data_IF_767289646335
#
_entry.id   IF_767289646335
#
_cell.length_a   1.000
_cell.length_b   1.000
_cell.length_c   1.000
_cell.angle_alpha   90.00
_cell.angle_beta   90.00
_cell.angle_gamma   90.00
#
_symmetry.space_group_name_H-M   'P 1'
#
loop_
_entity.id
_entity.type
_entity.pdbx_description
1 polymer ?
#
# COMPACT_ATOMS: atom_id res chain seq x y z
N UNK A 1 -9.03 -9.81 -26.36
CA UNK A 1 -8.06 -8.87 -25.63
C UNK A 1 -9.29 -7.93 -25.08
N UNK A 2 -9.59 -6.85 -25.75
CA UNK A 2 -10.74 -5.60 -25.68
C UNK A 2 -11.88 -6.48 -25.03
N UNK A 3 -12.31 -6.88 -26.16
CA UNK A 3 -13.94 -7.55 -24.87
C UNK A 3 -13.59 -8.04 -23.66
N UNK A 4 -12.45 -9.06 -23.20
CA UNK A 4 -11.87 -9.47 -21.96
C UNK A 4 -12.05 -8.23 -21.03
N UNK A 5 -11.18 -7.37 -21.14
CA UNK A 5 -11.12 -6.09 -20.22
C UNK A 5 -12.08 -5.64 -20.51
N UNK A 6 -13.23 -5.50 -20.94
CA UNK A 6 -14.76 -4.80 -20.90
C UNK A 6 -15.58 -5.51 -19.82
N UNK A 7 -15.57 -6.57 -19.99
CA UNK A 7 -16.49 -7.82 -19.15
C UNK A 7 -16.40 -8.15 -18.15
N UNK A 8 -14.76 -8.53 -17.95
CA UNK A 8 -14.55 -8.99 -16.27
C UNK A 8 -14.08 -7.93 -15.36
N UNK A 9 -14.46 -7.88 -14.32
CA UNK A 9 -14.82 -7.48 -13.29
C UNK A 9 -12.93 -7.15 -12.45
N UNK A 10 -12.91 -5.89 -12.40
CA UNK A 10 -11.38 -5.96 -11.45
C UNK A 10 -11.39 -6.34 -9.99
N UNK A 11 -10.32 -6.71 -9.64
CA UNK A 11 -10.17 -6.90 -8.19
C UNK A 11 -10.07 -6.09 -7.09
N UNK A 12 -10.45 -5.79 -5.92
CA UNK A 12 -11.36 -5.45 -5.09
C UNK A 12 -9.89 -4.22 -4.61
N UNK A 13 -10.05 -3.15 -4.65
CA UNK A 13 -9.21 -1.96 -3.57
C UNK A 13 -8.92 -2.66 -2.19
N UNK A 14 -8.24 -4.05 -2.22
CA UNK A 14 -8.13 -3.67 -0.58
C UNK A 14 -6.24 -4.21 0.16
N UNK A 15 -6.18 -4.59 1.28
CA UNK A 15 -5.11 -4.51 1.24
C UNK A 15 -4.44 -6.22 1.20
N UNK A 16 -5.27 -6.76 0.45
CA UNK A 16 -4.92 -8.38 0.04
C UNK A 16 -4.33 -8.18 -1.88
N UNK A 17 -3.66 -8.39 -1.76
CA UNK A 17 -2.47 -9.00 -3.45
C UNK A 17 -2.57 -10.17 -3.94
N UNK A 18 -3.05 -10.33 -4.95
CA UNK A 18 -3.29 -11.94 -5.79
C UNK A 18 -1.92 -12.68 -5.75
N UNK A 19 -1.75 -14.16 -5.11
CA UNK A 19 -0.37 -14.32 -5.16
C UNK A 19 0.16 -14.24 -6.58
N UNK A 20 -0.41 -14.71 -7.54
CA UNK A 20 0.27 -14.09 -8.73
C UNK A 20 1.08 -12.89 -8.68
N UNK A 21 0.78 -12.03 -8.30
CA UNK A 21 1.60 -10.42 -8.27
C UNK A 21 2.73 -10.64 -7.38
N UNK A 22 2.34 -10.98 -6.18
CA UNK A 22 3.05 -10.97 -5.35
C UNK A 22 3.96 -12.20 -4.76
N UNK A 23 4.10 -13.21 -5.54
CA UNK A 23 5.20 -14.22 -5.44
C UNK A 23 5.55 -14.77 -6.99
N UNK A 24 4.50 -14.75 -8.23
CA UNK A 24 4.80 -14.82 -9.84
C UNK A 24 5.33 -13.72 -10.23
N UNK A 25 5.38 -12.50 -10.02
CA UNK A 25 5.95 -11.53 -11.25
C UNK A 25 6.64 -11.64 -11.91
N UNK A 26 6.52 -12.26 -13.18
CA UNK A 26 7.65 -12.33 -14.07
C UNK A 26 8.45 -13.62 -14.43
N UNK A 27 7.01 -14.72 -13.40
CA UNK A 27 7.79 -16.02 -12.96
C UNK A 27 8.60 -16.64 -14.56
N UNK A 28 9.85 -16.97 -14.72
CA UNK A 28 9.91 -18.05 -15.76
C UNK A 28 9.69 -19.55 -15.00
N UNK A 29 8.65 -20.28 -15.72
CA UNK A 29 8.10 -21.29 -15.67
C UNK A 29 9.09 -22.68 -15.57
N UNK A 30 10.23 -22.39 -16.40
CA UNK A 30 11.52 -23.34 -16.26
C UNK A 30 12.29 -22.88 -14.93
N UNK A 31 12.56 -22.06 -14.69
CA UNK A 31 13.25 -21.66 -13.52
C UNK A 31 12.24 -21.95 -11.89
N UNK A 32 12.48 -22.41 -11.45
CA UNK A 32 11.98 -22.56 -9.96
C UNK A 32 12.32 -21.29 -9.07
N UNK A 33 11.03 -20.64 -8.62
CA UNK A 33 11.69 -19.07 -7.62
C UNK A 33 12.13 -18.30 -7.95
N UNK A 34 12.10 -18.07 -9.70
CA UNK A 34 11.78 -16.97 -10.13
C UNK A 34 11.34 -16.06 -10.20
N UNK A 35 9.97 -15.96 -9.69
CA UNK A 35 9.09 -15.19 -9.77
C UNK A 35 9.37 -14.02 -8.22
N UNK A 36 9.22 -13.13 -8.76
CA UNK A 36 9.30 -11.23 -7.72
C UNK A 36 7.89 -11.02 -7.23
N UNK A 37 8.23 -10.15 -6.11
CA UNK A 37 7.59 -9.82 -5.51
C UNK A 37 7.10 -8.55 -6.10
N UNK A 38 5.96 -7.71 -6.27
CA UNK A 38 5.67 -6.66 -7.06
C UNK A 38 5.01 -5.61 -6.00
N UNK A 39 4.90 -6.13 -4.44
CA UNK A 39 4.65 -5.54 -3.61
C UNK A 39 6.17 -5.21 -3.04
N UNK A 40 6.66 -6.04 -2.62
CA UNK A 40 8.34 -5.12 -2.33
C UNK A 40 8.54 -4.76 -3.58
N UNK A 41 8.56 -4.91 -4.29
CA UNK A 41 9.43 -3.91 -5.35
C UNK A 41 8.82 -2.73 -5.21
N UNK A 42 7.79 -2.90 -5.33
CA UNK A 42 6.80 -1.01 -5.03
C UNK A 42 7.59 -0.67 -3.84
N UNK A 43 7.57 -1.13 -2.84
CA UNK A 43 7.95 -0.38 -1.23
C UNK A 43 9.94 0.42 -1.66
N UNK A 44 10.69 -0.65 -2.34
CA UNK A 44 11.64 -1.00 -2.72
C UNK A 44 12.39 0.71 -3.50
N UNK A 45 11.10 0.53 -4.60
CA UNK A 45 11.21 1.52 -5.56
C UNK A 45 10.85 3.17 -4.87
N UNK A 46 9.68 2.69 -4.14
CA UNK A 46 9.43 4.11 -3.41
C UNK A 46 10.55 4.64 -2.49
N UNK A 47 11.13 3.79 -1.59
CA UNK A 47 12.11 4.31 -0.75
C UNK A 47 13.66 4.92 -1.76
N UNK A 48 13.67 3.90 -2.95
CA UNK A 48 14.71 4.61 -3.85
C UNK A 48 14.76 6.12 -4.47
N UNK A 49 13.23 6.18 -4.40
CA UNK A 49 12.67 7.39 -5.49
C UNK A 49 12.60 8.50 -3.66
N UNK A 50 12.78 8.18 -2.80
CA UNK A 50 12.52 9.22 -1.57
C UNK A 50 11.15 9.86 -1.74
N UNK A 51 10.13 8.82 -1.86
CA UNK A 51 8.78 9.00 -1.58
C UNK A 51 8.37 8.78 -0.29
N UNK A 52 8.05 10.69 0.16
CA UNK A 52 7.58 10.83 1.48
C UNK A 52 6.69 10.03 2.53
N UNK A 53 7.06 9.61 3.55
CA UNK A 53 6.22 8.41 4.56
C UNK A 53 4.45 8.96 4.42
N UNK A 54 3.83 7.73 4.65
CA UNK A 54 2.69 8.20 5.08
C UNK A 54 2.29 9.41 5.95
N UNK A 55 2.78 9.35 6.78
CA UNK A 55 2.38 10.67 7.93
C UNK A 55 3.00 11.69 6.95
N UNK A 56 4.10 12.12 6.36
CA UNK A 56 4.12 13.24 5.92
C UNK A 56 2.95 13.30 4.53
N UNK A 57 2.81 12.37 3.83
CA UNK A 57 1.37 12.62 3.02
C UNK A 57 0.03 12.59 3.68
N UNK A 58 -0.25 12.23 4.77
CA UNK A 58 -1.07 12.92 5.28
C UNK A 58 -1.08 14.28 5.80
N UNK A 59 -0.09 14.90 6.15
CA UNK A 59 0.14 16.73 6.35
C UNK A 59 0.16 16.84 4.90
N UNK A 60 0.23 16.59 3.88
CA UNK A 60 -0.09 16.97 2.69
C UNK A 60 -1.29 17.34 2.65
N UNK A 61 -2.56 16.32 3.01
CA UNK A 61 -3.29 16.08 2.59
C UNK A 61 -4.30 16.64 3.43
N UNK A 62 -3.93 17.41 4.08
CA UNK A 62 -4.10 18.33 5.35
C UNK A 62 -4.83 17.36 6.70
N UNK A 63 -4.36 16.16 6.54
CA UNK A 63 -4.81 15.38 7.98
C UNK A 63 -4.11 16.05 8.70
N UNK A 64 -4.36 15.60 10.00
CA UNK A 64 -3.24 15.61 11.46
C UNK A 64 -2.50 14.63 11.21
N UNK A 65 -1.01 14.62 11.42
CA UNK A 65 -0.13 14.55 11.73
C UNK A 65 -0.33 12.94 12.75
N UNK A 66 -0.50 11.83 12.93
CA UNK A 66 0.09 10.79 13.90
C UNK A 66 0.75 11.17 14.58
N UNK A 67 0.85 11.24 15.91
CA UNK A 67 2.14 10.97 16.84
C UNK A 67 2.47 9.66 17.81
N UNK A 68 1.20 8.83 17.54
CA UNK A 68 1.02 7.36 17.59
C UNK A 68 0.63 6.97 16.67
N UNK A 69 0.85 5.28 17.09
CA UNK A 69 -0.27 4.48 15.76
C UNK A 69 -1.78 4.36 16.18
N UNK A 70 -1.86 4.95 17.29
CA UNK A 70 -2.98 4.63 17.52
C UNK A 70 -4.08 5.89 17.01
N UNK A 71 -3.66 7.26 16.49
CA UNK A 71 -4.20 8.09 16.07
C UNK A 71 -4.44 7.70 14.70
N UNK A 72 -3.88 6.56 13.52
CA UNK A 72 -4.45 6.05 13.01
C UNK A 72 -5.68 5.65 12.43
N UNK A 73 -6.43 4.52 13.71
CA UNK A 73 -7.88 4.17 14.05
C UNK A 73 -8.81 5.11 13.41
N UNK A 74 -9.26 5.99 12.94
CA UNK A 74 -9.93 6.90 12.29
C UNK A 74 -9.93 6.06 10.88
N UNK A 75 -8.75 5.70 10.19
CA UNK A 75 -8.65 5.40 9.16
C UNK A 75 -8.22 3.59 8.65
N UNK A 76 -7.57 3.42 9.63
CA UNK A 76 -7.05 2.18 9.67
C UNK A 76 -7.44 1.37 10.61
N UNK A 77 -7.88 -0.34 9.87
CA UNK A 77 -8.53 -0.84 10.96
C UNK A 77 -7.30 -0.97 12.41
N UNK A 78 -7.89 -1.44 13.55
CA UNK A 78 -7.10 -1.85 14.67
C UNK A 78 -6.17 -2.81 14.52
N UNK A 79 -6.44 -3.62 13.85
CA UNK A 79 -5.77 -5.16 13.50
C UNK A 79 -4.56 -4.78 12.95
N UNK A 80 -4.79 -4.21 11.69
CA UNK A 80 -3.69 -3.41 10.86
C UNK A 80 -2.87 -2.83 11.60
N UNK A 81 -3.22 -1.51 12.77
CA UNK A 81 -2.59 -1.04 13.30
C UNK A 81 -1.45 -1.84 13.90
N UNK A 82 -1.77 -2.78 14.73
CA UNK A 82 -1.09 -3.55 15.71
C UNK A 82 0.25 -4.14 14.61
N UNK A 83 -0.09 -4.78 13.56
CA UNK A 83 0.79 -5.66 12.09
C UNK A 83 1.74 -3.88 11.70
N UNK A 84 1.57 -3.02 11.89
CA UNK A 84 2.62 -2.11 11.53
C UNK A 84 2.90 -1.38 12.40
N UNK A 85 2.48 -1.35 14.23
CA UNK A 85 3.41 -1.58 14.97
C UNK A 85 4.28 -2.19 15.17
N UNK A 86 4.14 -3.89 15.12
CA UNK A 86 5.54 -4.57 14.72
C UNK A 86 6.06 -4.75 13.81
N UNK A 87 5.77 -3.39 12.94
CA UNK A 87 6.88 -3.65 11.71
C UNK A 87 7.88 -2.03 11.61
N UNK A 88 7.36 -1.04 11.94
CA UNK A 88 8.04 -0.24 12.23
C UNK A 88 7.79 0.43 13.45
N UNK A 89 8.93 1.15 13.85
CA UNK A 89 9.46 1.93 14.90
C UNK A 89 8.97 2.67 15.27
N UNK A 90 8.78 3.86 14.52
CA UNK A 90 7.66 5.16 14.48
C UNK A 90 6.57 5.08 13.69
N UNK A 91 5.69 5.65 13.97
CA UNK A 91 4.55 6.50 13.31
C UNK A 91 4.71 6.74 11.28
N UNK A 92 6.33 7.70 12.01
CA UNK A 92 6.77 8.24 10.83
C UNK A 92 7.84 7.85 9.80
N UNK A 93 7.65 6.59 9.83
CA UNK A 93 8.68 5.43 9.31
C UNK A 93 7.45 4.66 8.31
N UNK A 94 6.36 4.82 8.26
CA UNK A 94 5.24 4.14 7.56
C UNK A 94 5.54 4.42 6.16
N UNK A 95 5.96 3.45 5.20
CA UNK A 95 5.66 3.65 3.33
C UNK A 95 4.45 4.29 3.09
N UNK A 96 4.94 5.04 2.52
CA UNK A 96 3.13 5.64 1.81
C UNK A 96 2.50 4.38 0.95
N UNK A 97 3.27 3.43 0.29
CA UNK A 97 2.54 2.26 -0.30
C UNK A 97 1.40 1.16 0.92
N UNK A 98 1.87 0.72 1.62
CA UNK A 98 1.35 0.10 2.96
C UNK A 98 0.30 1.04 3.39
N UNK A 99 0.71 2.33 3.73
CA UNK A 99 -0.44 3.25 4.68
C UNK A 99 -1.61 3.69 3.37
N UNK A 100 -0.98 3.54 2.87
CA UNK A 100 -2.21 4.05 1.59
C UNK A 100 -3.44 2.89 1.08
N UNK A 101 -2.76 1.73 0.73
CA UNK A 101 -3.25 0.69 0.19
C UNK A 101 -4.28 0.31 1.34
N UNK A 102 -4.05 0.63 2.87
CA UNK A 102 -5.16 -0.09 4.15
C UNK A 102 -6.48 0.89 4.31
N UNK A 103 -6.68 2.24 3.38
CA UNK A 103 -7.34 3.22 3.55
C UNK A 103 -8.62 2.80 2.59
N UNK A 104 -9.64 2.97 3.07
CA UNK A 104 -10.85 2.39 2.28
C UNK A 104 -11.13 3.48 1.59
N UNK A 105 -11.08 4.43 1.69
CA UNK A 105 -11.83 5.78 1.06
C UNK A 105 -10.55 7.20 0.53
N UNK A 106 -9.68 6.70 -0.40
CA UNK A 106 -8.58 7.84 -0.59
C UNK A 106 -9.13 9.45 -1.08
N UNK A 107 -10.79 9.59 -0.99
CA UNK A 107 -11.33 10.82 -1.13
C UNK A 107 -10.85 12.13 -0.21
N UNK A 108 -9.96 11.87 1.45
CA UNK A 108 -9.69 12.66 1.51
C UNK A 108 -8.06 13.54 1.16
N UNK A 109 -7.53 13.87 0.41
CA UNK A 109 -6.40 14.29 -0.36
C UNK A 109 -6.96 14.76 -1.76
N UNK A 110 -8.11 14.59 -2.28
CA UNK A 110 -8.38 15.09 -3.45
C UNK A 110 -9.23 16.48 -3.44
N UNK A 111 -7.83 17.24 -3.21
CA UNK A 111 -8.03 18.95 -3.21
C UNK A 111 -8.15 19.62 -4.82
N UNK A 112 -8.24 19.18 -5.16
CA UNK A 112 -8.69 19.56 -6.74
C UNK A 112 -9.95 19.17 -7.73
N UNK A 113 -10.77 18.11 -6.68
CA UNK A 113 -12.32 17.84 -7.91
C UNK A 113 -13.60 18.07 -6.70
#
# INVERSE_FOLDING_TARGET
MARGLVSTPMETLDQFITGEVTNHLFEDKKIPFSGIDLVALNIKRARDHGIPSYNNYRALCNLKRATKFEDLAREIPMEVIQRLKNLYASVDDIDLFPGAIQFRQLRKCDRFW
#
